data_IF_018907000953
#
_entry.id   IF_018907000953
#
_cell.length_a   1.000
_cell.length_b   1.000
_cell.length_c   1.000
_cell.angle_alpha   90.00
_cell.angle_beta   90.00
_cell.angle_gamma   90.00
#
_symmetry.space_group_name_H-M   'P 1'
#
loop_
_entity.id
_entity.type
_entity.pdbx_description
1 polymer ?
#
# COMPACT_ATOMS: atom_id res chain seq x y z
N UNK A 1 -30.18 -8.65 16.05
CA UNK A 1 -29.63 -6.94 14.73
C UNK A 1 -28.52 -7.73 14.59
N UNK A 2 -28.91 -7.36 12.72
CA UNK A 2 -27.80 -7.62 11.54
C UNK A 2 -26.61 -7.24 11.92
N UNK A 3 -25.85 -8.38 11.79
CA UNK A 3 -24.63 -8.31 11.53
C UNK A 3 -24.14 -8.08 10.02
N UNK A 4 -23.90 -6.71 9.82
CA UNK A 4 -23.22 -6.08 8.63
C UNK A 4 -21.93 -6.80 8.25
N UNK A 5 -21.43 -7.55 8.05
CA UNK A 5 -20.83 -8.45 7.50
C UNK A 5 -19.82 -7.22 6.65
N UNK A 6 -19.35 -6.12 7.14
CA UNK A 6 -18.46 -5.50 6.20
C UNK A 6 -17.12 -6.77 6.06
N UNK A 7 -16.91 -6.76 4.40
CA UNK A 7 -16.26 -7.54 4.20
C UNK A 7 -14.55 -6.57 4.73
N UNK A 8 -14.27 -6.28 5.98
CA UNK A 8 -12.96 -5.64 6.18
C UNK A 8 -11.72 -6.18 5.33
N UNK A 9 -11.01 -5.76 4.63
CA UNK A 9 -10.04 -5.76 4.07
C UNK A 9 -9.22 -5.47 5.25
N UNK A 10 -9.15 -6.17 5.80
CA UNK A 10 -8.19 -7.09 6.55
C UNK A 10 -6.49 -6.55 5.88
N UNK A 11 -6.33 -5.23 5.97
CA UNK A 11 -4.99 -4.66 5.37
C UNK A 11 -3.77 -5.17 6.25
N UNK A 12 -3.70 -6.49 5.91
CA UNK A 12 -2.22 -7.15 5.98
C UNK A 12 -0.73 -6.76 5.53
N UNK A 13 -0.03 -6.95 6.21
CA UNK A 13 1.33 -7.11 5.45
C UNK A 13 1.65 -6.88 3.99
N UNK A 14 1.09 -7.67 3.83
CA UNK A 14 0.68 -8.24 1.92
C UNK A 14 -0.02 -7.79 1.36
N UNK A 15 -0.96 -7.10 1.58
CA UNK A 15 -1.79 -6.19 1.30
C UNK A 15 -1.56 -5.30 1.04
N UNK A 16 -0.56 -4.95 2.03
CA UNK A 16 -0.30 -3.13 2.26
C UNK A 16 0.97 -3.11 1.13
N UNK A 17 2.27 -4.38 1.05
CA UNK A 17 3.18 -4.35 -0.07
C UNK A 17 2.22 -4.41 -1.16
N UNK A 18 1.31 -5.30 -1.44
CA UNK A 18 0.66 -4.99 -3.18
C UNK A 18 0.32 -3.72 -3.47
N UNK A 19 -0.18 -3.21 -2.49
CA UNK A 19 -0.97 -1.59 -2.87
C UNK A 19 -0.07 -0.73 -2.89
N UNK A 20 0.67 -0.88 -2.04
CA UNK A 20 1.96 0.26 -2.17
C UNK A 20 2.76 0.04 -3.92
N UNK A 21 2.89 -1.38 -3.91
CA UNK A 21 4.08 -1.19 -5.25
C UNK A 21 2.56 -0.82 -6.57
N UNK A 22 0.50 -0.89 -6.31
CA UNK A 22 0.62 -0.59 -7.59
C UNK A 22 0.77 0.70 -7.57
N UNK A 23 0.45 1.65 -5.89
CA UNK A 23 0.69 3.05 -6.27
C UNK A 23 1.74 3.42 -6.80
N UNK A 24 3.31 2.65 -6.42
CA UNK A 24 4.55 3.70 -6.93
C UNK A 24 4.50 3.28 -8.41
N UNK A 25 3.88 2.18 -8.65
CA UNK A 25 3.74 2.01 -10.46
C UNK A 25 3.13 2.94 -10.94
N UNK A 26 1.60 3.37 -10.32
CA UNK A 26 0.78 4.29 -11.03
C UNK A 26 1.24 6.11 -10.97
N UNK A 27 2.17 6.27 -9.95
CA UNK A 27 3.05 7.47 -10.02
C UNK A 27 4.31 7.14 -11.12
N UNK A 28 4.94 6.47 -11.34
CA UNK A 28 5.97 6.19 -12.31
C UNK A 28 5.18 6.32 -13.84
N UNK A 29 4.38 5.61 -13.78
CA UNK A 29 3.87 5.76 -14.77
C UNK A 29 3.19 7.23 -15.41
N UNK A 30 2.56 7.77 -14.88
CA UNK A 30 2.40 8.93 -14.98
C UNK A 30 3.05 9.52 -15.20
N UNK A 31 4.00 9.47 -14.12
CA UNK A 31 5.70 10.80 -14.86
C UNK A 31 6.31 10.30 -15.96
N UNK A 32 6.20 9.05 -16.08
CA UNK A 32 6.77 8.61 -17.67
C UNK A 32 5.89 9.17 -19.15
N UNK A 33 4.78 9.21 -18.72
CA UNK A 33 3.79 10.16 -19.73
C UNK A 33 3.70 11.35 -19.88
N UNK A 34 4.09 12.15 -19.00
CA UNK A 34 3.80 13.87 -18.75
C UNK A 34 5.19 14.18 -19.09
N UNK A 35 6.94 13.41 -18.59
CA UNK A 35 8.17 13.92 -18.90
C UNK A 35 8.97 13.18 -19.96
N UNK A 36 8.38 11.79 -20.18
CA UNK A 36 9.17 10.76 -20.88
C UNK A 36 10.13 10.03 -20.15
N UNK A 37 10.47 10.85 -18.65
CA UNK A 37 10.82 9.82 -18.06
C UNK A 37 11.05 8.89 -17.25
N UNK A 38 11.96 7.32 -17.60
CA UNK A 38 11.60 6.24 -16.86
C UNK A 38 12.57 6.09 -15.76
N UNK A 39 13.48 7.11 -15.76
CA UNK A 39 14.68 7.30 -14.31
C UNK A 39 13.57 7.15 -13.03
N UNK A 40 12.34 7.95 -13.02
CA UNK A 40 11.56 7.34 -11.91
C UNK A 40 11.15 5.66 -11.56
N UNK A 41 11.30 4.81 -12.57
CA UNK A 41 11.10 3.40 -12.17
C UNK A 41 12.11 3.06 -10.94
N UNK A 42 13.40 3.44 -10.57
CA UNK A 42 13.91 3.06 -10.35
C UNK A 42 14.11 2.92 -8.57
N UNK A 43 12.99 3.90 -8.78
CA UNK A 43 12.62 4.32 -7.15
C UNK A 43 10.95 4.20 -6.75
N UNK A 44 10.43 4.84 -7.85
CA UNK A 44 8.93 4.32 -7.53
C UNK A 44 8.65 2.82 -6.59
N UNK A 45 9.17 1.91 -7.10
CA UNK A 45 8.91 0.45 -6.88
C UNK A 45 9.42 0.36 -5.21
N UNK A 46 10.64 0.51 -4.82
CA UNK A 46 11.04 0.72 -3.58
C UNK A 46 10.08 1.10 -2.57
N UNK A 47 10.12 2.51 -3.01
CA UNK A 47 9.07 3.21 -1.78
C UNK A 47 7.92 2.85 -2.22
N UNK A 48 7.21 2.59 -3.17
CA UNK A 48 5.85 2.00 -2.85
C UNK A 48 5.98 0.88 -1.82
N UNK A 49 6.61 -0.31 -2.27
CA UNK A 49 7.10 -1.44 -1.00
C UNK A 49 7.21 -0.92 0.22
N UNK A 50 7.95 -0.12 0.44
CA UNK A 50 8.05 0.71 2.04
C UNK A 50 7.10 1.43 2.59
N UNK A 51 6.13 2.13 1.67
CA UNK A 51 4.85 2.69 2.24
C UNK A 51 3.98 1.70 2.31
N UNK A 52 3.54 0.96 1.68
CA UNK A 52 2.71 -0.39 1.53
C UNK A 52 2.77 -1.15 2.95
N UNK A 53 4.30 -1.30 3.00
CA UNK A 53 4.77 -2.13 4.33
C UNK A 53 4.32 -1.23 5.70
N UNK A 54 4.63 -0.22 5.40
CA UNK A 54 4.73 0.82 6.57
C UNK A 54 2.98 0.51 6.96
N UNK A 55 2.20 0.61 6.11
CA UNK A 55 0.38 1.13 6.73
C UNK A 55 0.04 -0.18 6.80
N UNK A 56 0.74 -1.35 6.02
CA UNK A 56 0.35 -2.82 6.51
C UNK A 56 0.72 -3.09 8.21
N UNK A 57 2.05 -3.00 8.14
CA UNK A 57 2.96 -3.05 9.55
C UNK A 57 2.22 -2.14 10.81
N UNK A 58 1.65 -0.76 10.57
CA UNK A 58 0.98 -0.02 11.63
C UNK A 58 -0.30 -0.15 11.49
N UNK A 59 -0.90 -0.82 10.56
CA UNK A 59 -2.53 -1.18 10.89
C UNK A 59 -3.02 -2.58 12.03
N UNK A 60 -1.47 -3.40 11.39
CA UNK A 60 -1.25 -4.61 12.28
C UNK A 60 -0.73 -4.55 14.03
N UNK A 61 0.06 -3.49 14.21
CA UNK A 61 0.18 -2.76 15.15
C UNK A 61 -1.20 -2.12 15.97
N UNK A 62 -1.31 -1.22 15.58
CA UNK A 62 -2.87 -0.66 16.03
C UNK A 62 -3.73 -2.20 16.57
N UNK A 63 -4.42 -2.94 15.69
CA UNK A 63 -5.22 -3.87 16.29
C UNK A 63 -4.64 -4.78 17.29
N UNK A 64 -3.53 -5.02 17.09
CA UNK A 64 -2.84 -5.36 18.57
C UNK A 64 -2.87 -5.07 19.79
N UNK A 65 -3.22 -3.36 19.72
CA UNK A 65 -3.04 -2.77 21.33
C UNK A 65 -4.61 -2.71 21.42
N UNK A 66 -5.55 -2.67 20.23
CA UNK A 66 -7.22 -2.60 20.99
C UNK A 66 -7.43 -3.96 21.23
N UNK A 67 -6.93 -5.10 21.21
CA UNK A 67 -7.02 -6.32 22.08
C UNK A 67 -6.59 -7.09 22.79
N UNK A 68 -6.03 -6.12 23.96
CA UNK A 68 -5.66 -6.04 25.15
C UNK A 68 -5.95 -5.20 26.20
#
# INVERSE_FOLDING_TARGET
>A
MKHHKQNSLELNAGTGMVLGIFVGAAIALLIQIITGDSSTWSWAIPVGLACGLAIGAGKQNGANKEAK
#
